data_IF_846013066277
#
_entry.id   IF_846013066277
#
_cell.length_a   1.000
_cell.length_b   1.000
_cell.length_c   1.000
_cell.angle_alpha   90.00
_cell.angle_beta   90.00
_cell.angle_gamma   90.00
#
_symmetry.space_group_name_H-M   'P 1'
#
loop_
_entity.id
_entity.type
_entity.pdbx_description
1 polymer ?
#
# COMPACT_ATOMS: atom_id res chain seq x y z
N UNK A 1 -17.88 8.28 -8.65
CA UNK A 1 -16.60 9.23 -9.04
C UNK A 1 -17.10 10.86 -9.17
N UNK A 2 -17.72 10.53 -10.75
CA UNK A 2 -18.46 11.59 -11.21
C UNK A 2 -19.45 11.46 -11.91
N UNK A 3 -20.21 12.88 -11.67
CA UNK A 3 -21.78 12.93 -12.47
C UNK A 3 -21.84 14.66 -12.53
N UNK A 4 -22.07 14.83 -13.97
CA UNK A 4 -21.69 16.05 -14.43
C UNK A 4 -22.81 16.80 -14.05
N UNK A 5 -23.94 16.48 -13.35
CA UNK A 5 -25.33 17.57 -12.67
C UNK A 5 -25.05 17.04 -10.61
N UNK A 6 -25.62 17.18 -10.06
CA UNK A 6 -26.24 17.69 -8.91
C UNK A 6 -27.76 17.03 -9.09
N UNK A 7 -28.32 15.66 -9.02
CA UNK A 7 -29.40 15.24 -9.05
C UNK A 7 -30.75 16.37 -8.48
N UNK A 8 -31.74 15.93 -8.82
CA UNK A 8 -32.82 16.61 -8.42
C UNK A 8 -33.17 16.48 -6.77
N UNK A 9 -32.64 15.50 -6.43
CA UNK A 9 -32.50 15.03 -5.22
C UNK A 9 -31.22 15.95 -3.93
N UNK A 10 -30.54 16.63 -4.44
CA UNK A 10 -29.34 17.26 -3.85
C UNK A 10 -28.02 16.31 -4.06
N UNK A 11 -28.17 14.82 -4.68
CA UNK A 11 -26.87 14.10 -4.88
C UNK A 11 -26.07 14.71 -5.77
N UNK A 12 -24.50 14.50 -5.18
CA UNK A 12 -23.18 15.28 -6.00
C UNK A 12 -22.31 14.22 -6.08
N UNK A 13 -21.35 14.09 -6.97
CA UNK A 13 -20.53 12.84 -7.09
C UNK A 13 -19.10 13.90 -6.30
N UNK A 14 -18.20 13.07 -6.05
CA UNK A 14 -16.98 13.85 -5.57
C UNK A 14 -16.20 14.74 -6.76
N UNK A 15 -16.26 14.16 -7.41
CA UNK A 15 -15.42 15.14 -8.90
C UNK A 15 -16.47 14.91 -9.98
N UNK A 16 -17.40 15.99 -10.32
CA UNK A 16 -18.31 16.60 -11.39
C UNK A 16 -17.68 16.46 -12.30
N UNK A 17 -16.65 17.00 -12.70
CA UNK A 17 -16.07 17.28 -13.40
C UNK A 17 -15.07 16.47 -14.85
N UNK A 18 -15.02 15.05 -13.94
CA UNK A 18 -13.96 14.05 -14.64
C UNK A 18 -15.19 13.42 -16.25
N UNK A 19 -13.99 13.06 -16.87
CA UNK A 19 -14.68 12.21 -17.91
C UNK A 19 -13.83 10.64 -17.54
N UNK A 20 -14.80 9.88 -18.33
CA UNK A 20 -15.14 8.65 -18.35
C UNK A 20 -14.66 7.82 -19.18
N UNK A 21 -13.70 6.92 -18.84
CA UNK A 21 -13.40 5.42 -20.56
C UNK A 21 -13.73 4.40 -19.46
N UNK A 22 -14.63 3.61 -19.76
CA UNK A 22 -15.26 2.51 -19.18
C UNK A 22 -14.70 1.14 -20.09
N UNK A 23 -13.80 0.12 -19.56
CA UNK A 23 -12.97 -0.35 -20.17
C UNK A 23 -13.77 -1.76 -19.15
N UNK A 24 -14.51 -2.54 -19.88
CA UNK A 24 -14.79 -3.32 -19.53
C UNK A 24 -14.18 -4.79 -19.39
N UNK A 25 -14.08 -5.39 -18.44
CA UNK A 25 -13.11 -6.24 -18.16
C UNK A 25 -14.02 -7.90 -17.09
N UNK A 26 -14.84 -7.43 -16.94
CA UNK A 26 -15.92 -8.34 -16.13
C UNK A 26 -17.41 -8.81 -16.88
N UNK A 27 -17.83 -10.16 -17.04
CA UNK A 27 -19.13 -10.26 -17.44
C UNK A 27 -20.61 -9.80 -16.89
N UNK A 28 -21.30 -9.95 -17.02
CA UNK A 28 -22.80 -9.23 -16.56
C UNK A 28 -23.05 -9.71 -15.22
N UNK A 29 -22.03 -11.12 -14.82
CA UNK A 29 -22.14 -11.86 -13.43
C UNK A 29 -21.10 -10.53 -12.49
N UNK A 30 -20.32 -9.95 -12.51
CA UNK A 30 -19.38 -8.81 -12.48
C UNK A 30 -18.55 -9.89 -11.61
N UNK A 31 -18.10 -11.34 -12.90
CA UNK A 31 -16.86 -11.96 -12.23
C UNK A 31 -15.83 -12.13 -13.45
N UNK A 32 -14.53 -12.32 -13.58
CA UNK A 32 -13.71 -11.79 -14.63
C UNK A 32 -12.44 -12.95 -14.28
N UNK A 33 -12.03 -13.24 -15.76
CA UNK A 33 -10.70 -13.70 -15.26
C UNK A 33 -9.43 -12.79 -15.44
N UNK A 34 -8.36 -13.61 -15.10
CA UNK A 34 -6.78 -12.38 -15.01
C UNK A 34 -6.86 -12.33 -16.22
N UNK A 35 -7.15 -13.24 -17.11
CA UNK A 35 -6.31 -12.78 -18.47
C UNK A 35 -7.60 -11.08 -19.05
N UNK A 36 -8.61 -11.22 -18.70
CA UNK A 36 -9.53 -10.89 -18.84
C UNK A 36 -9.06 -9.28 -18.75
N UNK A 37 -8.91 -9.26 -17.05
CA UNK A 37 -8.36 -8.05 -16.37
C UNK A 37 -7.17 -7.43 -17.01
N UNK A 38 -6.30 -8.39 -17.56
CA UNK A 38 -4.85 -7.87 -17.93
C UNK A 38 -4.79 -7.12 -19.14
N UNK A 39 -5.30 -7.68 -20.24
CA UNK A 39 -5.70 -7.54 -21.28
C UNK A 39 -6.24 -6.34 -21.63
N UNK A 40 -7.64 -5.90 -20.37
CA UNK A 40 -8.42 -4.33 -19.80
C UNK A 40 -6.80 -3.42 -19.44
N UNK A 41 -6.16 -3.99 -18.71
CA UNK A 41 -4.98 -3.02 -18.22
C UNK A 41 -3.72 -2.60 -19.23
N UNK A 42 -3.80 -3.68 -20.31
CA UNK A 42 -2.58 -3.56 -21.62
C UNK A 42 -3.58 -2.81 -22.54
N UNK A 43 -4.78 -2.74 -22.53
CA UNK A 43 -5.80 -1.84 -23.50
C UNK A 43 -5.32 0.01 -22.96
N UNK A 44 -5.40 -0.55 -21.74
CA UNK A 44 -5.43 0.86 -21.06
C UNK A 44 -4.05 1.69 -21.41
N UNK A 45 -2.79 0.76 -21.04
CA UNK A 45 -1.55 1.30 -21.21
C UNK A 45 -1.35 1.29 -22.88
N UNK A 46 -2.03 0.94 -23.54
CA UNK A 46 -2.01 1.43 -25.06
C UNK A 46 -2.04 2.67 -25.53
N UNK A 47 -3.54 3.18 -24.79
CA UNK A 47 -4.55 3.64 -24.94
C UNK A 47 -4.22 5.33 -24.00
N UNK A 48 -3.55 5.43 -22.98
CA UNK A 48 -3.78 6.42 -21.83
C UNK A 48 -3.12 7.37 -22.53
N UNK A 49 -2.13 7.70 -23.18
CA UNK A 49 -1.58 8.99 -23.97
C UNK A 49 -3.11 9.77 -24.49
N UNK A 50 -3.74 8.94 -25.67
CA UNK A 50 -4.51 9.51 -26.84
C UNK A 50 -5.42 9.80 -25.83
N UNK A 51 -5.75 8.88 -24.91
CA UNK A 51 -7.38 9.20 -24.52
C UNK A 51 -7.00 10.48 -23.39
N UNK A 52 -5.79 10.78 -22.97
CA UNK A 52 -5.72 11.34 -21.47
C UNK A 52 -6.14 10.53 -19.88
N UNK A 53 -5.74 9.13 -19.97
CA UNK A 53 -6.37 8.53 -18.93
C UNK A 53 -5.13 8.44 -17.72
N UNK A 54 -5.09 8.99 -16.90
CA UNK A 54 -4.71 9.55 -15.57
C UNK A 54 -4.86 8.78 -14.12
N UNK A 55 -6.07 8.05 -14.45
CA UNK A 55 -6.25 7.41 -12.73
C UNK A 55 -7.28 6.11 -13.30
N UNK A 56 -6.72 4.79 -13.10
CA UNK A 56 -7.69 3.60 -13.10
C UNK A 56 -8.37 3.30 -11.79
N UNK A 57 -8.82 2.84 -11.86
CA UNK A 57 -10.52 2.85 -10.52
C UNK A 57 -10.73 1.40 -10.77
N UNK A 58 -9.63 0.60 -9.65
CA UNK A 58 -9.60 -0.83 -10.13
C UNK A 58 -10.74 -1.49 -8.70
N UNK A 59 -12.20 -1.44 -8.77
CA UNK A 59 -13.23 -1.55 -7.52
C UNK A 59 -13.43 -2.87 -7.56
N UNK A 60 -12.38 -3.85 -7.57
CA UNK A 60 -12.24 -5.53 -8.03
C UNK A 60 -11.19 -5.77 -7.23
N UNK A 61 -11.60 -7.60 -7.10
CA UNK A 61 -10.70 -7.96 -6.07
C UNK A 61 -10.26 -9.50 -6.36
N UNK A 62 -8.92 -9.59 -6.36
CA UNK A 62 -8.96 -11.28 -6.75
C UNK A 62 -7.80 -12.05 -5.46
N UNK A 63 -8.08 -13.02 -5.73
CA UNK A 63 -7.44 -13.83 -4.28
C UNK A 63 -5.80 -13.72 -4.51
N UNK A 64 -5.12 -13.70 -3.60
CA UNK A 64 -3.69 -13.89 -3.28
C UNK A 64 -3.19 -15.20 -2.98
N UNK A 65 -2.76 -15.68 -4.28
CA UNK A 65 -2.42 -16.89 -4.61
C UNK A 65 -0.68 -17.07 -4.50
N UNK A 66 0.04 -15.92 -4.63
CA UNK A 66 1.35 -15.42 -4.88
C UNK A 66 1.76 -14.21 -4.45
N UNK A 67 2.97 -14.00 -4.24
CA UNK A 67 3.80 -12.56 -3.66
C UNK A 67 3.04 -11.68 -5.03
N UNK A 68 3.12 -10.10 -4.11
CA UNK A 68 2.32 -9.21 -5.20
C UNK A 68 3.64 -9.10 -6.74
N UNK A 69 4.77 -9.09 -6.34
CA UNK A 69 5.73 -9.52 -7.60
C UNK A 69 5.38 -10.53 -8.86
N UNK A 70 5.13 -11.51 -8.30
CA UNK A 70 5.21 -12.80 -9.07
C UNK A 70 3.31 -12.57 -9.73
N UNK A 71 2.52 -12.10 -9.34
CA UNK A 71 1.14 -12.06 -9.78
C UNK A 71 0.82 -10.98 -10.97
N UNK A 72 0.42 -11.42 -11.71
CA UNK A 72 0.38 -10.83 -13.08
C UNK A 72 -0.64 -9.84 -13.01
N UNK A 73 -1.29 -9.26 -12.68
CA UNK A 73 -2.65 -8.19 -12.21
C UNK A 73 -1.51 -6.99 -11.74
N UNK A 74 -1.03 -7.48 -10.43
CA UNK A 74 -0.39 -6.71 -9.69
C UNK A 74 1.42 -6.04 -10.89
N UNK A 75 1.74 -6.98 -11.56
CA UNK A 75 2.81 -6.39 -12.71
C UNK A 75 2.47 -5.78 -13.23
N UNK A 76 1.00 -5.40 -13.67
CA UNK A 76 0.36 -4.95 -14.88
C UNK A 76 -0.21 -4.06 -14.32
N UNK A 77 -0.55 -3.81 -13.35
CA UNK A 77 -0.53 -2.32 -12.31
C UNK A 77 0.62 -1.86 -12.30
N UNK A 78 1.89 -2.08 -12.01
CA UNK A 78 3.08 -1.33 -11.58
C UNK A 78 3.33 -1.23 -13.48
N UNK A 79 3.44 -1.46 -14.45
CA UNK A 79 3.29 -0.75 -15.17
C UNK A 79 2.86 0.66 -15.85
N UNK A 80 1.52 0.16 -15.26
CA UNK A 80 0.79 1.43 -15.23
C UNK A 80 1.33 2.52 -14.68
N UNK A 81 1.57 2.06 -13.64
CA UNK A 81 2.18 2.74 -12.22
C UNK A 81 3.37 3.81 -12.93
N UNK A 82 3.89 2.86 -13.28
CA UNK A 82 5.65 3.17 -14.20
C UNK A 82 5.27 4.33 -15.15
N UNK A 83 4.37 4.38 -15.98
CA UNK A 83 3.76 5.17 -17.54
C UNK A 83 3.34 6.53 -16.44
N UNK A 84 2.97 6.94 -15.48
CA UNK A 84 2.51 7.87 -14.67
C UNK A 84 0.98 7.93 -14.35
N UNK A 85 -0.01 6.92 -14.92
CA UNK A 85 -1.13 6.30 -14.51
C UNK A 85 -1.24 5.55 -13.28
N UNK A 86 -1.85 6.41 -12.66
CA UNK A 86 -2.46 6.44 -11.12
C UNK A 86 -3.11 5.16 -10.73
N UNK A 87 -2.96 3.85 -10.09
CA UNK A 87 -4.10 3.18 -10.09
C UNK A 87 -4.38 2.97 -8.54
N UNK A 88 -5.85 2.74 -8.08
CA UNK A 88 -6.16 2.81 -7.18
C UNK A 88 -7.02 1.73 -7.18
N UNK A 89 -7.08 1.01 -6.24
CA UNK A 89 -7.43 -0.55 -5.63
C UNK A 89 -8.23 -0.60 -4.53
N UNK A 90 -9.48 -1.82 -4.85
CA UNK A 90 -9.96 -2.01 -3.41
C UNK A 90 -9.41 -2.73 -2.20
N UNK A 91 -9.22 -2.51 -0.86
CA UNK A 91 -8.60 -3.47 -0.33
C UNK A 91 -9.56 -4.82 -0.01
N UNK A 92 -10.46 -4.80 -0.73
CA UNK A 92 -11.48 -6.44 -0.43
C UNK A 92 -12.33 -6.38 0.66
N UNK A 93 -13.12 -7.17 -0.02
CA UNK A 93 -14.76 -7.45 1.17
C UNK A 93 -14.80 -8.78 2.01
N UNK A 94 -13.05 -9.32 2.25
CA UNK A 94 -12.64 -10.11 2.86
C UNK A 94 -12.63 -10.29 4.34
N UNK A 95 -13.10 -9.13 5.00
CA UNK A 95 -12.68 -8.95 6.64
C UNK A 95 -13.91 -9.96 7.13
N UNK A 96 -13.77 -9.35 8.56
CA UNK A 96 -14.55 -10.69 9.14
C UNK A 96 -16.43 -10.51 8.91
N UNK A 97 -17.35 -11.09 9.08
CA UNK A 97 -18.56 -10.78 8.84
C UNK A 97 -19.04 -10.76 10.54
N UNK A 98 -18.28 -10.97 11.73
CA UNK A 98 -18.33 -10.84 12.95
C UNK A 98 -17.71 -9.27 14.05
N UNK A 99 -18.02 -8.61 14.09
CA UNK A 99 -17.94 -7.27 14.46
C UNK A 99 -16.69 -7.55 15.69
N UNK A 100 -17.47 -8.46 16.18
CA UNK A 100 -16.37 -8.83 17.98
C UNK A 100 -15.57 -9.31 18.11
N UNK A 101 -14.85 -10.02 16.38
CA UNK A 101 -13.43 -10.22 16.59
C UNK A 101 -11.98 -9.03 15.76
N UNK A 102 -12.70 -8.05 15.58
CA UNK A 102 -12.07 -7.04 15.24
C UNK A 102 -11.64 -7.87 13.53
N UNK A 103 -11.42 -6.97 12.54
CA UNK A 103 -10.98 -7.25 11.10
C UNK A 103 -9.70 -8.79 11.14
N UNK A 104 -10.38 -9.59 10.27
CA UNK A 104 -9.03 -11.00 10.27
C UNK A 104 -7.90 -9.95 9.73
N UNK A 105 -6.77 -10.08 9.81
CA UNK A 105 -5.29 -9.55 9.23
C UNK A 105 -5.23 -10.29 7.72
N UNK A 106 -4.24 -10.07 7.16
CA UNK A 106 -4.02 -10.51 6.24
C UNK A 106 -5.41 -10.57 5.22
N UNK A 107 -6.10 -9.91 4.88
CA UNK A 107 -7.19 -10.29 3.76
C UNK A 107 -7.23 -8.98 2.65
N UNK A 108 -6.41 -8.20 2.58
CA UNK A 108 -5.96 -7.25 1.60
C UNK A 108 -6.04 -8.17 0.45
N UNK A 109 -6.83 -7.94 -0.67
CA UNK A 109 -7.29 -8.34 -1.75
C UNK A 109 -6.05 -8.39 -3.42
N UNK A 110 -5.80 -8.89 -4.13
CA UNK A 110 -5.45 -8.34 -5.51
C UNK A 110 -5.93 -7.30 -5.98
N UNK A 111 -6.01 -6.37 -6.91
CA UNK A 111 -4.23 -6.04 -6.49
C UNK A 111 -4.13 -4.76 -5.70
N UNK A 112 -4.58 -4.61 -4.42
CA UNK A 112 -4.72 -3.77 -3.55
C UNK A 112 -3.68 -4.25 -2.69
N UNK A 113 -2.97 -5.43 -2.55
CA UNK A 113 -2.07 -6.19 -2.26
C UNK A 113 -0.33 -5.64 -3.23
N UNK A 114 -0.48 -4.70 -4.03
CA UNK A 114 0.68 -4.35 -4.43
C UNK A 114 1.31 -3.11 -3.42
N UNK A 115 2.76 -2.68 -3.32
CA UNK A 115 2.62 -1.98 -1.91
C UNK A 115 3.17 -0.74 -3.06
N UNK A 116 2.77 -0.49 -4.50
CA UNK A 116 2.96 0.78 -5.26
C UNK A 116 1.66 1.36 -5.24
N UNK A 117 0.53 0.52 -5.88
CA UNK A 117 -1.22 1.04 -5.87
C UNK A 117 -1.48 1.95 -4.60
N UNK A 118 -2.88 2.56 -4.63
CA UNK A 118 -3.12 3.15 -3.85
C UNK A 118 -4.61 1.75 -3.20
N UNK A 119 -4.44 1.68 -2.25
CA UNK A 119 -5.42 0.69 -1.39
C UNK A 119 -6.08 1.34 -0.39
N UNK A 120 -7.67 0.97 -1.08
CA UNK A 120 -8.85 1.46 -0.15
C UNK A 120 -9.56 0.65 0.99
N UNK A 121 -9.38 0.92 2.10
CA UNK A 121 -10.40 0.16 3.14
C UNK A 121 -11.81 1.05 3.14
N UNK A 122 -13.06 0.42 3.77
CA UNK A 122 -13.89 0.92 3.75
C UNK A 122 -14.44 1.80 5.48
N UNK A 123 -14.87 2.47 5.36
CA UNK A 123 -15.96 3.00 6.64
C UNK A 123 -16.91 3.30 6.90
N UNK A 124 -17.83 3.14 7.11
CA UNK A 124 -18.94 3.54 7.70
C UNK A 124 -19.48 4.91 8.58
N UNK A 125 -20.23 6.04 7.78
CA UNK A 125 -21.00 6.87 8.96
C UNK A 125 -22.15 6.84 9.84
N UNK A 126 -22.38 5.49 10.15
CA UNK A 126 -23.52 4.56 10.73
C UNK A 126 -24.78 5.85 10.39
N UNK A 127 -25.02 6.17 9.16
CA UNK A 127 -26.32 7.04 8.52
C UNK A 127 -26.32 8.54 9.83
N UNK A 128 -25.17 8.78 9.72
CA UNK A 128 -24.87 10.05 10.79
C UNK A 128 -23.64 11.07 10.27
N UNK A 129 -23.90 11.15 9.18
CA UNK A 129 -23.43 12.12 7.98
C UNK A 129 -22.61 13.29 8.64
N UNK A 130 -22.99 13.92 9.62
CA UNK A 130 -22.31 14.77 10.10
C UNK A 130 -21.79 15.33 11.55
N UNK A 131 -22.05 13.71 11.92
CA UNK A 131 -21.47 13.02 13.90
C UNK A 131 -20.40 11.95 13.19
N UNK A 132 -18.79 12.18 13.41
CA UNK A 132 -17.90 11.63 12.76
C UNK A 132 -17.47 10.57 14.16
N UNK A 133 -18.09 10.52 15.30
CA UNK A 133 -17.60 10.13 16.69
C UNK A 133 -18.21 8.80 16.91
N UNK A 134 -19.51 8.63 15.89
CA UNK A 134 -19.52 6.81 15.57
C UNK A 134 -19.52 6.40 14.81
N UNK A 135 -17.99 6.68 13.81
CA UNK A 135 -18.26 6.48 12.47
C UNK A 135 -17.30 5.37 13.01
N UNK A 136 -16.98 3.75 12.15
CA UNK A 136 -16.21 2.79 12.29
C UNK A 136 -15.98 2.25 10.98
N UNK A 137 -14.80 1.60 11.13
CA UNK A 137 -14.50 0.32 10.08
C UNK A 137 -15.62 -0.43 9.82
N UNK A 138 -16.06 -0.67 8.41
CA UNK A 138 -17.06 -1.83 8.21
C UNK A 138 -16.36 -3.00 8.44
N UNK A 139 -17.06 -3.87 9.12
CA UNK A 139 -16.32 -5.52 9.41
C UNK A 139 -15.64 -6.19 7.50
N UNK A 140 -16.98 -5.89 6.89
CA UNK A 140 -16.08 -6.47 5.31
C UNK A 140 -14.67 -6.17 5.28
N UNK A 141 -14.05 -4.35 5.38
CA UNK A 141 -13.13 -4.16 5.00
C UNK A 141 -12.12 -5.08 4.94
N UNK A 142 -11.11 -4.95 4.36
CA UNK A 142 -9.93 -5.55 3.74
C UNK A 142 -9.36 -5.47 5.27
N UNK A 143 -8.57 -6.09 5.73
CA UNK A 143 -7.28 -5.41 7.25
C UNK A 143 -5.69 -6.14 6.65
N UNK A 144 -4.49 -5.31 6.54
CA UNK A 144 -3.63 -5.72 6.91
C UNK A 144 -3.11 -6.47 7.57
N UNK A 145 -1.70 -6.80 7.75
CA UNK A 145 -0.59 -7.01 6.99
C UNK A 145 -0.86 -7.41 5.50
N UNK A 146 -0.01 -6.98 4.56
CA UNK A 146 -0.29 -8.16 3.13
C UNK A 146 0.50 -9.16 3.35
N UNK A 147 0.71 -10.19 2.40
CA UNK A 147 1.42 -11.65 2.60
C UNK A 147 2.72 -11.00 2.57
N UNK A 148 3.36 -10.07 2.03
CA UNK A 148 4.64 -9.68 2.03
C UNK A 148 4.68 -8.48 2.81
N UNK A 149 4.28 -8.49 4.32
CA UNK A 149 4.19 -7.73 5.33
C UNK A 149 4.01 -6.36 4.98
N UNK A 150 3.42 -5.51 4.32
CA UNK A 150 3.54 -3.99 4.16
C UNK A 150 2.29 -3.67 4.85
N UNK A 151 2.20 -2.57 5.24
CA UNK A 151 0.89 -1.89 6.18
C UNK A 151 0.16 -1.50 4.78
N UNK A 152 -1.10 -1.76 5.17
CA UNK A 152 -3.03 -1.87 3.73
C UNK A 152 -3.86 -2.16 4.86
N UNK A 153 -5.08 -1.01 4.46
CA UNK A 153 -4.48 -0.65 3.39
C UNK A 153 -4.01 0.67 3.47
N UNK A 154 -3.90 2.10 2.85
CA UNK A 154 -3.31 2.98 2.77
C UNK A 154 -4.06 4.32 3.19
N UNK A 155 -5.09 4.20 3.23
CA UNK A 155 -6.31 5.05 3.35
C UNK A 155 -7.67 4.35 3.43
N UNK A 156 -8.85 5.03 4.16
CA UNK A 156 -10.51 4.81 3.98
C UNK A 156 -10.95 5.39 3.72
N UNK A 157 -11.77 5.39 3.13
CA UNK A 157 -13.16 6.55 2.74
C UNK A 157 -14.68 5.76 2.97
N UNK A 158 -15.44 6.56 3.21
CA UNK A 158 -17.13 6.15 2.71
C UNK A 158 -17.37 4.78 2.00
N UNK A 159 -17.23 3.65 2.97
CA UNK A 159 -18.44 2.38 1.65
C UNK A 159 -19.08 1.74 2.16
N UNK A 160 -19.92 1.91 3.39
CA UNK A 160 -21.07 1.91 3.49
C UNK A 160 -22.33 2.80 2.95
N UNK A 161 -23.95 2.62 3.04
CA UNK A 161 -24.61 3.07 2.38
C UNK A 161 -24.41 4.42 0.81
N UNK A 162 -23.55 3.45 0.63
CA UNK A 162 -23.02 4.69 -0.24
C UNK A 162 -24.17 4.85 -1.63
N UNK A 163 -24.77 5.99 -1.69
CA UNK A 163 -25.97 6.10 -3.10
C UNK A 163 -25.26 6.10 -4.43
N UNK A 164 -25.56 5.73 -5.21
CA UNK A 164 -24.71 5.76 -6.60
C UNK A 164 -26.03 4.98 -7.67
N UNK A 165 -25.70 5.62 -9.12
CA UNK A 165 -26.85 5.51 -10.17
C UNK A 165 -26.48 3.72 -10.34
N UNK A 166 -27.70 3.29 -10.43
CA UNK A 166 -27.81 2.10 -11.50
C UNK A 166 -28.79 1.41 -12.31
N UNK A 167 -28.61 0.88 -13.38
CA UNK A 167 -29.69 0.38 -13.99
C UNK A 167 -30.48 -1.07 -13.34
N UNK A 168 -31.76 -0.21 -13.20
CA UNK A 168 -33.09 -0.92 -12.38
C UNK A 168 -32.89 -2.68 -13.07
N UNK A 169 -32.62 -3.10 -14.41
CA UNK A 169 -32.86 -4.21 -14.59
C UNK A 169 -31.66 -5.02 -14.83
N UNK A 170 -30.50 -4.28 -14.49
CA UNK A 170 -28.94 -5.05 -13.95
C UNK A 170 -28.94 -6.65 -13.13
N UNK A 171 -28.07 -7.07 -13.61
CA UNK A 171 -28.08 -8.49 -12.64
C UNK A 171 -28.19 -8.35 -10.94
N UNK A 172 -27.34 -7.35 -11.00
CA UNK A 172 -27.23 -6.60 -9.33
C UNK A 172 -28.00 -5.92 -9.21
N UNK A 173 -29.20 -5.10 -9.60
CA UNK A 173 -30.33 -4.62 -8.97
C UNK A 173 -31.57 -5.92 -8.83
N UNK A 174 -31.10 -6.93 -9.27
CA UNK A 174 -31.81 -8.10 -9.59
C UNK A 174 -31.54 -9.08 -7.81
N UNK A 175 -30.28 -9.10 -7.91
CA UNK A 175 -29.61 -10.05 -7.09
C UNK A 175 -29.88 -9.74 -5.39
N UNK A 176 -30.69 -8.43 -4.86
CA UNK A 176 -30.79 -7.48 -3.68
C UNK A 176 -29.81 -7.56 -3.01
N UNK A 177 -28.25 -7.36 -3.67
CA UNK A 177 -27.15 -6.86 -3.01
C UNK A 177 -27.34 -5.29 -2.75
N UNK A 178 -28.11 -4.41 -3.17
CA UNK A 178 -28.42 -3.25 -3.21
C UNK A 178 -29.66 -2.79 -2.86
N UNK A 179 -29.98 -2.05 -2.33
CA UNK A 179 -31.48 -1.25 -1.61
C UNK A 179 -31.89 -0.23 -2.85
N UNK A 180 -32.92 -0.55 -3.62
CA UNK A 180 -33.64 0.71 -3.95
C UNK A 180 -33.83 1.40 -3.44
N UNK A 181 -33.45 2.92 -3.38
CA UNK A 181 -33.79 3.87 -3.01
C UNK A 181 -34.88 4.45 -3.79
N UNK A 182 -34.98 4.94 -4.98
CA UNK A 182 -36.00 5.76 -5.71
C UNK A 182 -35.26 5.95 -7.51
N UNK A 183 -36.03 5.79 -8.30
CA UNK A 183 -35.80 6.08 -9.51
C UNK A 183 -34.24 5.33 -9.86
N UNK A 184 -33.37 5.72 -10.42
CA UNK A 184 -32.18 4.49 -10.74
C UNK A 184 -31.10 4.60 -9.77
N UNK A 185 -31.95 5.14 -7.98
CA UNK A 185 -30.47 5.29 -7.32
C UNK A 185 -30.71 4.19 -6.53
N UNK A 186 -29.86 3.51 -6.07
CA UNK A 186 -29.72 2.30 -5.37
C UNK A 186 -28.22 2.39 -4.19
N UNK A 187 -28.51 1.95 -3.26
CA UNK A 187 -27.84 1.85 -2.07
C UNK A 187 -27.04 0.68 -1.77
N UNK A 188 -25.61 0.48 -2.06
CA UNK A 188 -24.36 -0.58 -1.90
C UNK A 188 -23.60 0.23 -0.52
N UNK A 189 -22.93 -1.38 -0.27
CA UNK A 189 -21.65 -1.44 0.32
C UNK A 189 -20.72 -2.05 0.09
N UNK A 190 -19.62 -1.28 0.21
CA UNK A 190 -18.56 -2.83 -0.64
C UNK A 190 -17.11 -1.57 -0.47
N UNK A 191 -16.13 -2.04 -0.23
CA UNK A 191 -14.49 -1.01 -0.56
C UNK A 191 -14.31 -0.57 -2.16
N UNK A 192 -15.18 -1.19 -2.85
CA UNK A 192 -15.76 -0.99 -3.86
C UNK A 192 -16.32 0.35 -4.27
N UNK A 193 -17.29 0.80 -3.25
CA UNK A 193 -17.92 2.53 -3.51
C UNK A 193 -16.48 2.93 -2.75
N UNK A 194 -16.17 2.42 -1.64
CA UNK A 194 -14.74 3.59 -0.94
C UNK A 194 -13.65 4.01 -2.04
N UNK A 195 -13.30 2.88 -2.85
CA UNK A 195 -12.31 3.21 -4.15
C UNK A 195 -12.51 4.22 -4.66
N UNK A 196 -14.58 4.39 -5.34
CA UNK A 196 -14.57 5.25 -6.16
C UNK A 196 -14.72 6.23 -5.65
N UNK A 197 -14.55 6.60 -4.62
CA UNK A 197 -14.53 7.97 -3.74
C UNK A 197 -12.97 8.36 -3.36
N UNK A 198 -12.27 7.59 -3.65
CA UNK A 198 -10.65 8.13 -3.43
C UNK A 198 -10.11 8.44 -4.76
N UNK A 199 -10.47 7.47 -6.14
CA UNK A 199 -10.36 7.93 -6.89
C UNK A 199 -11.08 9.32 -7.53
N UNK A 200 -12.27 9.93 -7.11
CA UNK A 200 -12.64 11.75 -7.32
C UNK A 200 -11.44 12.10 -6.37
N UNK A 201 -11.09 11.80 -4.63
CA UNK A 201 -10.32 12.89 -4.62
C UNK A 201 -9.11 13.11 -5.27
N UNK A 202 -8.88 11.50 -5.96
CA UNK A 202 -7.13 11.74 -6.62
C UNK A 202 -7.59 12.47 -7.83
N UNK A 203 -9.00 12.67 -8.69
CA UNK A 203 -8.66 13.23 -9.48
C UNK A 203 -8.98 15.35 -8.99
N UNK A 204 -9.35 15.36 -8.12
CA UNK A 204 -9.48 16.55 -7.94
C UNK A 204 -8.04 17.31 -7.09
N UNK A 205 -7.16 16.15 -6.96
CA UNK A 205 -5.58 16.44 -6.73
C UNK A 205 -5.08 16.77 -8.14
N UNK A 206 -5.29 16.01 -8.88
CA UNK A 206 -4.82 16.09 -10.19
C UNK A 206 -4.90 17.21 -11.29
N UNK A 207 -6.44 17.72 -10.66
CA UNK A 207 -6.84 18.72 -11.27
C UNK A 207 -6.79 20.20 -10.51
N UNK A 208 -6.24 20.55 -9.11
CA UNK A 208 -5.54 21.49 -8.81
C UNK A 208 -3.59 21.27 -9.47
N UNK A 209 -3.40 20.03 -9.35
CA UNK A 209 -1.85 20.15 -9.73
C UNK A 209 -1.67 18.88 -10.75
N UNK A 210 -1.58 19.00 -12.40
CA UNK A 210 -1.53 18.07 -13.30
C UNK A 210 -0.22 17.44 -13.38
N UNK A 211 0.79 18.49 -12.81
CA UNK A 211 1.79 17.56 -12.62
C UNK A 211 2.55 16.55 -11.80
N UNK A 212 1.62 16.57 -10.97
CA UNK A 212 1.89 14.87 -9.86
C UNK A 212 2.51 13.65 -10.62
N UNK A 213 3.02 13.25 -9.93
CA UNK A 213 3.35 11.85 -10.12
C UNK A 213 2.12 10.85 -9.11
N UNK A 214 2.27 9.42 -9.88
CA UNK A 214 1.09 8.55 -8.74
C UNK A 214 2.13 8.36 -7.24
N UNK A 215 3.32 8.66 -6.91
CA UNK A 215 3.85 8.33 -6.35
C UNK A 215 3.46 9.67 -5.14
N UNK A 216 3.35 10.63 -5.74
CA UNK A 216 3.13 12.17 -5.12
C UNK A 216 1.98 12.43 -4.60
N UNK A 217 0.77 11.88 -5.37
CA UNK A 217 -0.67 11.77 -5.26
C UNK A 217 -0.95 10.73 -3.65
N UNK A 218 -0.02 9.56 -4.10
CA UNK A 218 -0.08 8.95 -3.03
C UNK A 218 0.12 9.32 -1.52
N UNK A 219 1.43 10.19 -1.78
CA UNK A 219 1.66 10.66 -0.52
C UNK A 219 0.63 11.77 0.09
N UNK A 220 0.25 12.72 -1.01
CA UNK A 220 -0.69 13.37 -0.73
C UNK A 220 -1.96 12.71 -0.13
N UNK A 221 -2.34 11.63 -0.39
CA UNK A 221 -3.45 10.97 0.35
C UNK A 221 -3.54 10.56 1.37
N UNK A 222 -2.47 10.12 2.13
CA UNK A 222 -1.68 9.55 3.33
C UNK A 222 -1.80 10.46 3.96
N UNK A 223 -0.88 11.49 3.62
CA UNK A 223 -0.46 12.72 4.71
C UNK A 223 -1.08 13.65 5.02
N UNK A 224 -2.34 13.46 4.60
CA UNK A 224 -3.35 14.61 4.84
C UNK A 224 -4.66 13.85 4.73
N UNK A 225 -4.54 12.28 5.03
CA UNK A 225 -5.39 11.98 5.68
C UNK A 225 -5.87 11.91 7.29
N UNK A 226 -6.92 12.20 7.96
CA UNK A 226 -7.50 11.81 8.98
C UNK A 226 -7.81 10.54 9.75
N UNK A 227 -6.42 10.65 10.72
CA UNK A 227 -6.57 9.43 11.56
C UNK A 227 -7.76 8.85 12.54
N UNK A 228 -8.46 8.08 12.51
CA UNK A 228 -9.14 7.56 13.55
C UNK A 228 -8.42 7.89 15.28
N UNK A 229 -8.79 8.33 15.91
CA UNK A 229 -7.92 8.79 17.02
C UNK A 229 -8.86 8.58 18.52
N UNK A 230 -8.69 8.31 19.65
CA UNK A 230 -9.35 8.75 20.41
C UNK A 230 -8.92 10.19 21.39
N UNK A 231 -9.17 10.29 22.07
CA UNK A 231 -9.51 11.33 22.81
C UNK A 231 -7.78 11.61 23.49
N UNK A 232 -7.54 10.93 24.04
CA UNK A 232 -6.26 10.67 24.25
C UNK A 232 -5.23 10.06 22.93
N UNK A 233 -5.50 10.73 22.25
CA UNK A 233 -4.59 10.70 20.73
C UNK A 233 -4.41 8.83 20.26
N UNK A 234 -4.71 7.61 21.19
CA UNK A 234 -4.21 6.52 21.10
C UNK A 234 -5.46 6.21 19.53
N UNK A 235 -4.82 5.34 18.96
CA UNK A 235 -5.61 4.92 17.54
C UNK A 235 -6.78 3.82 17.69
N UNK A 236 -8.12 4.93 17.27
CA UNK A 236 -9.13 3.70 17.43
C UNK A 236 -9.42 2.77 16.58
N UNK A 237 -8.32 2.42 15.50
CA UNK A 237 -8.35 1.16 14.77
C UNK A 237 -7.25 1.35 14.18
N UNK A 238 -6.63 -0.01 14.48
CA UNK A 238 -5.11 -0.53 14.09
C UNK A 238 -4.86 0.25 12.44
N UNK A 239 -3.17 0.74 12.01
CA UNK A 239 -2.71 1.03 11.08
C UNK A 239 -3.36 -0.13 9.91
N UNK A 240 -3.63 -1.62 10.41
CA UNK A 240 -3.77 -2.14 9.45
C UNK A 240 -5.30 -2.41 8.97
N UNK A 241 -6.07 -1.66 9.48
CA UNK A 241 -7.51 -1.45 9.35
C UNK A 241 -7.88 0.02 8.47
N UNK A 242 -7.32 0.70 9.31
CA UNK A 242 -7.54 2.55 8.62
C UNK A 242 -6.18 2.96 7.80
N UNK A 243 -5.29 2.39 7.89
CA UNK A 243 -3.84 2.60 7.32
C UNK A 243 -3.43 4.45 7.67
N UNK A 244 -2.99 5.08 7.03
CA UNK A 244 -3.08 6.54 7.57
C UNK A 244 -4.59 6.99 7.77
N UNK A 245 -5.82 7.21 7.66
CA UNK A 245 -6.82 7.61 8.16
C UNK A 245 -8.50 7.63 7.05
N UNK A 246 -8.58 8.28 7.47
CA UNK A 246 -9.81 8.65 6.33
C UNK A 246 -9.63 10.03 5.36
N UNK A 247 -9.52 9.69 4.12
CA UNK A 247 -9.28 10.55 3.40
C UNK A 247 -9.99 11.94 3.18
N UNK A 248 -9.40 12.68 3.54
CA UNK A 248 -9.83 14.59 3.25
C UNK A 248 -9.59 15.14 2.18
N UNK A 249 -10.22 15.21 1.48
CA UNK A 249 -10.60 16.09 -0.35
C UNK A 249 -9.65 17.64 0.41
N UNK A 250 -10.58 18.17 1.41
CA UNK A 250 -10.24 20.09 1.71
C UNK A 250 -8.74 20.10 1.75
N UNK A 251 -8.15 19.46 2.77
CA UNK A 251 -6.30 19.48 2.87
C UNK A 251 -5.52 19.14 1.97
N UNK A 252 -6.06 17.95 1.46
CA UNK A 252 -5.13 16.87 0.43
C UNK A 252 -5.42 18.25 -0.81
N UNK A 253 -6.41 18.78 -1.42
CA UNK A 253 -5.81 19.84 -2.32
C UNK A 253 -5.34 21.21 -2.08
N UNK A 254 -5.73 21.73 -0.83
CA UNK A 254 -4.78 22.66 -0.42
C UNK A 254 -3.37 22.47 -0.14
N UNK A 255 -2.91 20.94 -0.15
CA UNK A 255 -1.54 20.83 0.30
C UNK A 255 -0.80 20.79 -1.26
N UNK A 256 -1.69 20.68 -2.27
CA UNK A 256 -1.30 20.58 -3.72
C UNK A 256 -1.03 22.17 -4.54
N UNK A 257 -2.26 23.45 -4.15
CA UNK A 257 -2.60 24.19 -5.22
C UNK A 257 -1.56 24.91 -5.31
N UNK A 258 -0.87 25.35 -6.49
CA UNK A 258 0.07 26.90 -6.13
C UNK A 258 1.09 25.80 -5.49
N UNK A 259 1.34 24.44 -5.83
CA UNK A 259 2.46 23.97 -5.08
C UNK A 259 3.58 23.68 -6.51
N UNK A 260 4.79 23.32 -6.46
CA UNK A 260 5.53 22.52 -7.40
C UNK A 260 5.61 21.21 -7.25
N UNK A 261 5.42 20.62 -8.38
CA UNK A 261 5.30 19.13 -8.22
C UNK A 261 6.54 18.36 -7.74
N UNK A 262 7.85 19.35 -8.59
CA UNK A 262 8.91 18.92 -7.54
C UNK A 262 9.34 19.15 -5.93
N UNK A 263 8.43 19.88 -5.14
CA UNK A 263 8.70 19.89 -4.16
C UNK A 263 7.85 19.04 -3.44
N UNK A 264 7.03 17.99 -4.05
CA UNK A 264 6.23 17.09 -3.42
C UNK A 264 6.55 16.25 -3.02
N UNK A 265 6.85 15.31 -2.26
CA UNK A 265 7.65 13.97 -1.52
C UNK A 265 6.81 12.95 -2.64
N UNK A 266 7.60 11.99 -1.98
CA UNK A 266 7.12 10.56 -3.26
C UNK A 266 6.78 9.50 -2.08
N UNK A 267 5.71 8.78 -2.22
CA UNK A 267 5.34 7.35 -1.44
C UNK A 267 6.20 6.59 -1.94
N UNK A 268 6.46 6.22 -2.72
CA UNK A 268 7.34 4.71 -3.00
C UNK A 268 8.78 5.29 -3.06
N UNK A 269 9.30 6.00 -2.41
CA UNK A 269 10.90 6.75 -3.03
C UNK A 269 11.75 5.61 -2.94
N UNK A 270 12.80 5.16 -3.69
CA UNK A 270 13.77 4.28 -3.48
C UNK A 270 12.89 2.43 -3.79
N UNK A 271 11.81 2.46 -4.14
CA UNK A 271 11.20 1.23 -4.88
C UNK A 271 11.09 1.48 -6.34
N UNK A 272 11.20 0.35 -7.09
CA UNK A 272 11.29 0.40 -8.45
C UNK A 272 10.11 -0.54 -8.57
N UNK A 273 9.58 -0.11 -9.62
CA UNK A 273 8.33 -1.24 -10.44
C UNK A 273 8.77 -2.48 -10.59
N UNK A 274 7.81 -3.67 -10.93
CA UNK A 274 9.30 -4.82 -11.21
C UNK A 274 10.33 -5.35 -10.58
N UNK A 275 10.69 -4.28 -8.88
CA UNK A 275 12.12 -5.76 -8.08
C UNK A 275 11.07 -5.54 -7.03
N UNK A 276 11.18 -7.21 -6.58
CA UNK A 276 10.34 -7.50 -5.10
C UNK A 276 10.92 -7.26 -3.69
N UNK A 277 10.30 -6.19 -2.67
CA UNK A 277 10.33 -5.56 -1.78
C UNK A 277 9.45 -6.45 -0.80
N UNK A 278 9.57 -6.13 0.44
CA UNK A 278 8.98 -6.81 1.79
C UNK A 278 8.71 -5.75 2.62
N UNK A 279 7.75 -5.50 3.09
CA UNK A 279 7.32 -4.52 4.07
C UNK A 279 8.08 -4.89 5.46
N UNK A 280 7.68 -3.93 6.66
CA UNK A 280 8.87 -3.95 8.00
C UNK A 280 7.88 -5.02 8.60
N UNK A 281 6.51 -5.63 8.22
CA UNK A 281 6.23 -6.25 9.49
C UNK A 281 6.24 -7.92 9.39
N UNK A 282 6.22 -8.45 10.40
CA UNK A 282 6.62 -10.06 10.84
C UNK A 282 5.37 -10.44 11.59
N UNK A 283 5.50 -11.86 12.01
CA UNK A 283 4.43 -12.41 12.52
C UNK A 283 5.29 -13.18 13.47
N UNK A 284 5.42 -12.80 14.51
CA UNK A 284 6.12 -13.68 15.74
C UNK A 284 5.41 -13.73 17.43
N UNK A 285 5.97 -14.73 17.85
CA UNK A 285 5.12 -15.05 18.95
C UNK A 285 3.27 -14.58 19.07
N UNK A 286 2.66 -14.81 17.69
CA UNK A 286 0.88 -14.97 17.92
C UNK A 286 0.78 -13.11 17.15
N UNK A 287 1.53 -12.59 17.48
CA UNK A 287 0.98 -10.90 16.40
C UNK A 287 2.03 -10.45 15.68
N UNK A 288 1.70 -9.41 15.16
CA UNK A 288 2.65 -8.58 14.33
C UNK A 288 3.76 -7.61 14.89
N UNK A 289 4.60 -7.51 14.41
CA UNK A 289 5.90 -6.93 14.97
C UNK A 289 5.95 -6.35 14.10
N UNK A 290 6.49 -4.56 14.04
CA UNK A 290 7.25 -4.04 13.38
C UNK A 290 8.78 -4.49 13.49
N UNK A 291 9.57 -4.35 12.56
CA UNK A 291 10.90 -4.60 12.53
C UNK A 291 11.60 -3.81 11.82
N UNK A 292 13.04 -3.84 12.44
CA UNK A 292 13.91 -2.44 11.02
C UNK A 292 14.34 -3.22 10.27
N UNK A 293 15.56 -2.80 9.41
CA UNK A 293 16.58 -3.37 8.95
C UNK A 293 17.15 -5.01 9.25
N UNK A 294 17.52 -4.95 10.47
CA UNK A 294 18.15 -6.27 11.31
C UNK A 294 16.76 -7.17 11.67
N UNK A 295 15.49 -7.05 11.52
CA UNK A 295 14.93 -7.98 11.92
C UNK A 295 14.52 -7.79 13.34
N UNK A 296 15.08 -6.22 13.88
CA UNK A 296 14.84 -6.09 15.04
C UNK A 296 13.49 -5.50 15.70
N UNK A 297 12.94 -6.03 16.87
CA UNK A 297 11.44 -5.22 16.87
C UNK A 297 11.87 -4.01 17.48
N UNK A 298 11.10 -3.16 16.71
CA UNK A 298 10.55 -2.04 17.10
C UNK A 298 9.59 -1.71 18.30
N UNK A 299 9.95 -1.60 19.38
CA UNK A 299 9.21 -1.31 20.26
C UNK A 299 8.41 0.07 20.28
N UNK A 300 7.20 -0.54 20.13
CA UNK A 300 6.04 -0.03 19.73
C UNK A 300 5.04 0.51 21.03
N UNK A 301 5.52 0.90 22.34
CA UNK A 301 5.32 1.41 23.89
C UNK A 301 5.25 2.67 24.04
N UNK A 302 5.29 3.30 22.60
CA UNK A 302 5.18 4.88 22.51
C UNK A 302 4.19 5.11 21.53
N UNK A 303 2.65 5.55 21.37
CA UNK A 303 1.85 5.63 21.04
C UNK A 303 2.66 6.24 19.50
N UNK A 304 1.84 6.15 18.05
CA UNK A 304 2.19 6.53 16.98
C UNK A 304 1.74 8.27 16.82
N UNK A 305 2.20 9.25 16.61
CA UNK A 305 0.95 10.65 16.43
C UNK A 305 1.55 10.69 14.78
N UNK A 306 0.44 10.73 14.71
CA UNK A 306 0.27 11.56 12.83
C UNK A 306 -0.53 13.09 12.99
N UNK A 307 -0.21 14.11 12.78
CA UNK A 307 -1.01 15.44 12.44
C UNK A 307 0.06 16.49 12.49
N UNK A 308 1.19 16.39 11.88
CA UNK A 308 1.98 17.61 11.51
C UNK A 308 2.96 17.53 12.70
N UNK A 309 3.59 17.05 13.77
CA UNK A 309 4.90 16.76 14.46
C UNK A 309 5.11 17.03 15.36
N UNK A 310 6.05 16.54 16.03
CA UNK A 310 6.96 16.75 17.04
C UNK A 310 6.96 15.38 18.39
N UNK A 311 8.23 14.10 18.50
CA UNK A 311 8.76 13.94 19.81
C UNK A 311 9.06 14.56 21.05
N UNK A 312 8.95 15.01 21.81
CA UNK A 312 9.29 15.66 22.69
C UNK A 312 11.06 14.98 24.01
N UNK A 313 11.10 13.74 23.57
CA UNK A 313 11.86 13.79 24.32
C UNK A 313 12.01 11.34 23.88
N UNK A 314 12.88 11.39 23.04
CA UNK A 314 13.07 9.78 23.11
C UNK A 314 12.46 8.91 22.17
N UNK A 315 11.81 9.62 20.83
CA UNK A 315 10.98 8.58 19.86
C UNK A 315 11.66 8.52 18.49
N UNK A 316 11.41 7.33 17.48
CA UNK A 316 11.89 7.40 16.17
C UNK A 316 10.45 7.64 15.57
N UNK A 317 11.20 8.52 14.42
CA UNK A 317 9.71 8.88 13.43
C UNK A 317 10.49 8.33 12.20
N UNK A 318 9.39 7.94 11.22
CA UNK A 318 8.69 7.61 9.82
C UNK A 318 8.31 8.93 9.16
N UNK A 319 8.45 8.85 8.01
CA UNK A 319 8.04 10.03 6.66
C UNK A 319 6.82 10.72 6.86
N UNK A 320 6.66 11.53 8.00
CA UNK A 320 6.01 13.03 7.70
C UNK A 320 5.76 13.77 9.58
N UNK A 321 6.61 12.77 9.90
CA UNK A 321 7.12 13.84 11.60
C UNK A 321 7.82 14.58 11.54
N UNK A 322 8.09 15.95 12.20
CA UNK A 322 9.23 16.87 12.33
C UNK A 322 9.57 16.60 14.33
N UNK A 323 10.65 17.49 14.14
CA UNK A 323 11.60 17.20 15.06
C UNK A 323 12.23 18.27 15.90
N UNK A 324 11.94 18.85 17.54
CA UNK A 324 12.21 20.19 18.13
C UNK A 324 13.26 19.57 18.89
N UNK A 325 14.70 20.00 18.54
CA UNK A 325 15.70 19.84 19.57
C UNK A 325 15.92 18.56 20.27
N UNK A 326 16.99 17.62 20.26
CA UNK A 326 17.52 16.74 20.93
C UNK A 326 16.56 15.09 20.75
N UNK A 327 16.83 15.47 19.22
CA UNK A 327 16.17 13.85 18.56
C UNK A 327 17.69 13.36 18.38
N UNK A 328 17.55 12.19 17.92
CA UNK A 328 19.21 11.28 18.42
C UNK A 328 19.52 10.35 16.55
N UNK A 329 20.29 10.79 15.93
CA UNK A 329 20.66 10.56 14.96
C UNK A 329 21.92 9.76 14.90
N UNK A 330 22.11 8.32 14.37
CA UNK A 330 23.55 7.81 14.34
C UNK A 330 24.47 8.24 13.45
N UNK A 331 25.35 8.70 14.44
CA UNK A 331 26.90 9.29 13.30
C UNK A 331 27.68 9.17 12.75
N UNK A 332 27.65 7.25 12.88
CA UNK A 332 28.59 6.47 11.97
C UNK A 332 28.26 6.01 10.80
N UNK A 333 27.06 6.33 10.64
CA UNK A 333 26.80 5.77 9.03
C UNK A 333 25.84 6.80 8.46
N UNK A 334 25.22 8.11 8.89
CA UNK A 334 25.10 9.27 8.15
C UNK A 334 23.27 8.65 7.01
N UNK A 335 22.81 7.42 7.44
CA UNK A 335 21.70 7.24 6.75
C UNK A 335 20.67 7.05 7.30
N UNK A 336 19.30 7.73 7.15
CA UNK A 336 17.71 7.53 7.96
C UNK A 336 17.80 6.24 7.15
N UNK A 337 17.52 5.27 8.43
CA UNK A 337 16.94 3.58 7.57
C UNK A 337 15.52 3.93 6.69
N UNK A 338 15.64 3.86 5.35
CA UNK A 338 14.69 3.71 4.57
C UNK A 338 13.09 4.40 4.50
N UNK A 339 13.28 5.55 5.10
CA UNK A 339 11.51 6.50 4.97
C UNK A 339 11.17 7.34 6.08
N UNK A 340 12.41 7.31 7.07
CA UNK A 340 12.00 8.60 7.57
C UNK A 340 12.82 9.93 7.29
N UNK A 341 11.90 11.08 7.08
CA UNK A 341 12.03 12.09 6.26
C UNK A 341 12.67 13.81 7.55
N UNK A 342 13.51 14.32 7.49
CA UNK A 342 14.41 15.26 7.90
C UNK A 342 15.25 16.03 7.09
N UNK A 343 14.88 17.79 7.35
CA UNK A 343 15.10 18.68 6.83
C UNK A 343 16.12 20.09 7.54
N UNK A 344 17.03 20.66 6.62
CA UNK A 344 18.17 21.35 6.38
C UNK A 344 18.14 22.68 7.68
N UNK A 345 19.42 22.76 8.28
CA UNK A 345 19.58 23.61 9.78
C UNK A 345 20.03 22.27 10.47
N UNK A 346 20.29 20.97 10.33
CA UNK A 346 20.45 20.20 11.09
C UNK A 346 22.09 20.33 11.45
N UNK A 347 22.56 21.01 12.43
CA UNK A 347 23.67 21.65 12.73
C UNK A 347 24.35 19.94 13.01
N UNK A 348 25.61 19.58 12.25
CA UNK A 348 26.83 18.90 12.59
C UNK A 348 27.50 20.24 13.09
N UNK A 349 28.04 19.67 14.42
CA UNK A 349 29.12 20.00 15.06
C UNK A 349 29.90 19.06 15.90
N UNK A 350 31.20 18.28 15.63
CA UNK A 350 32.25 18.96 15.22
C UNK A 350 33.18 18.10 14.87
N UNK A 351 34.00 18.62 13.09
CA UNK A 351 35.48 18.08 12.89
C UNK A 351 35.72 17.86 11.67
N UNK A 352 35.37 17.88 10.57
CA UNK A 352 36.04 18.02 9.32
C UNK A 352 36.55 17.12 8.64
N UNK A 353 35.78 16.32 7.29
CA UNK A 353 36.94 16.09 6.13
C UNK A 353 35.34 16.15 4.89
N UNK A 354 36.58 16.74 3.78
CA UNK A 354 35.47 16.44 2.14
C UNK A 354 35.08 14.82 1.81
N UNK A 355 34.19 15.05 1.80
CA UNK A 355 33.51 14.67 0.48
C UNK A 355 32.14 14.22 0.31
N UNK A 356 31.68 14.25 -0.81
CA UNK A 356 29.84 14.18 -0.54
C UNK A 356 29.87 12.58 -0.64
N UNK A 357 28.52 11.72 -0.48
CA UNK A 357 28.04 10.19 -0.95
C UNK A 357 26.83 10.50 -1.12
N UNK A 358 26.11 10.64 -1.98
CA UNK A 358 24.46 10.23 -2.42
C UNK A 358 24.62 8.35 -3.27
N UNK A 359 23.64 7.59 -2.34
CA UNK A 359 24.11 6.41 -3.35
C UNK A 359 22.18 6.30 -3.54
N UNK A 360 21.96 6.43 -5.12
CA UNK A 360 21.24 5.78 -6.35
C UNK A 360 22.23 4.22 -7.09
N UNK A 361 20.87 3.92 -7.17
CA UNK A 361 20.45 2.30 -7.33
C UNK A 361 21.52 1.88 -9.00
N UNK A 362 21.96 0.72 -8.89
CA UNK A 362 23.03 -0.02 -9.56
C UNK A 362 23.84 -1.03 -9.38
N UNK A 363 23.46 -2.29 -9.72
CA UNK A 363 24.54 -3.49 -9.99
C UNK A 363 26.42 -3.00 -10.10
N UNK A 364 27.15 -3.57 -8.90
CA UNK A 364 28.38 -4.78 -9.10
C UNK A 364 29.15 -3.86 -8.65
N UNK A 365 29.99 -5.31 -8.01
CA UNK A 365 31.26 -5.69 -7.45
C UNK A 365 32.40 -4.60 -7.11
N UNK A 366 32.71 -4.79 -5.67
CA UNK A 366 33.77 -5.63 -5.75
C UNK A 366 34.10 -5.01 -4.01
N UNK A 367 34.45 -5.94 -2.80
CA UNK A 367 35.57 -6.11 -1.94
C UNK A 367 34.89 -5.51 -0.78
N UNK A 368 34.07 -6.48 0.15
CA UNK A 368 33.91 -6.07 1.48
C UNK A 368 33.00 -7.26 2.28
N UNK A 369 33.25 -7.61 3.48
CA UNK A 369 32.99 -8.64 3.94
C UNK A 369 31.74 -8.96 4.21
N UNK A 370 31.42 -9.89 3.97
CA UNK A 370 29.65 -10.28 4.28
C UNK A 370 29.28 -11.07 5.30
N UNK A 371 28.50 -11.84 5.91
CA UNK A 371 28.16 -12.62 6.66
C UNK A 371 26.58 -13.37 6.16
N UNK A 372 26.80 -14.52 6.12
CA UNK A 372 25.40 -15.26 5.70
C UNK A 372 24.11 -14.98 5.52
N UNK A 373 23.68 -15.26 4.76
CA UNK A 373 23.16 -15.71 3.32
C UNK A 373 22.09 -15.80 2.46
N UNK A 374 22.44 -15.93 1.38
CA UNK A 374 21.60 -16.09 -0.26
C UNK A 374 21.76 -16.93 -1.33
N UNK A 375 20.94 -17.78 -1.74
CA UNK A 375 21.22 -18.93 -2.54
C UNK A 375 22.37 -18.20 -3.62
N UNK A 376 23.54 -19.16 -3.76
CA UNK A 376 24.31 -19.12 -4.65
C UNK A 376 24.82 -20.23 -5.68
N UNK A 377 24.78 -20.60 -6.48
CA UNK A 377 25.69 -21.43 -7.48
C UNK A 377 27.03 -21.45 -7.55
N UNK A 378 27.70 -22.89 -7.03
CA UNK A 378 28.84 -23.25 -6.92
C UNK A 378 30.36 -22.52 -6.94
N UNK A 379 30.86 -22.95 -5.89
CA UNK A 379 32.45 -22.88 -6.14
C UNK A 379 33.05 -22.09 -5.21
N UNK A 380 33.23 -23.06 -4.13
CA UNK A 380 34.31 -22.36 -3.05
C UNK A 380 34.77 -22.67 -1.41
N UNK A 381 35.46 -23.41 -1.27
CA UNK A 381 35.94 -24.31 -0.32
C UNK A 381 35.14 -23.75 1.34
N UNK A 382 34.08 -24.12 1.96
CA UNK A 382 33.95 -24.27 3.19
C UNK A 382 34.71 -25.41 4.21
N UNK A 383 34.46 -24.68 5.29
CA UNK A 383 34.65 -25.53 6.66
C UNK A 383 33.55 -26.24 7.60
N UNK A 384 33.46 -26.92 7.61
CA UNK A 384 32.83 -28.32 8.68
C UNK A 384 31.24 -28.20 8.72
N UNK A 385 30.42 -28.92 8.23
CA UNK A 385 29.20 -29.16 9.07
C UNK A 385 28.01 -29.72 8.52
N UNK A 386 28.27 -30.71 7.20
CA UNK A 386 27.10 -30.95 6.41
C UNK A 386 26.97 -32.24 5.98
N UNK A 387 26.26 -33.29 6.91
CA UNK A 387 25.77 -34.74 6.76
C UNK A 387 24.74 -34.41 5.11
N UNK A 388 25.12 -35.02 4.20
CA UNK A 388 24.10 -35.30 2.85
C UNK A 388 25.00 -36.03 2.22
N UNK A 389 23.85 -37.13 2.03
CA UNK A 389 24.67 -38.19 0.54
C UNK A 389 22.94 -39.30 0.15
N UNK A 390 22.27 -38.68 -1.00
CA UNK A 390 21.96 -39.46 -2.04
C UNK A 390 22.77 -39.75 -2.84
N UNK A 391 23.29 -40.90 -3.11
CA UNK A 391 23.37 -41.47 -4.83
C UNK A 391 24.53 -40.50 -5.52
N UNK A 392 25.46 -41.20 -5.62
CA UNK A 392 26.47 -40.65 -7.02
C UNK A 392 28.31 -41.44 -6.81
N UNK A 393 28.05 -42.59 -7.27
CA UNK A 393 29.47 -43.00 -7.46
C UNK A 393 30.72 -42.55 -8.48
N UNK A 394 32.12 -42.72 -8.00
CA UNK A 394 32.73 -43.21 -8.76
C UNK A 394 34.69 -42.65 -8.86
N UNK A 395 35.23 -43.41 -7.86
CA UNK A 395 36.50 -43.89 -8.47
C UNK A 395 37.86 -42.54 -8.30
N UNK A 396 38.81 -42.94 -7.35
CA UNK A 396 39.71 -43.62 -7.85
C UNK A 396 40.75 -43.61 -6.26
N UNK A 397 41.52 -45.10 -5.89
CA UNK A 397 42.76 -44.57 -5.58
C UNK A 397 43.15 -44.41 -3.86
N UNK A 398 43.30 -45.49 -3.37
CA UNK A 398 43.52 -46.81 -3.35
C UNK A 398 44.89 -46.73 -2.62
N UNK A 399 45.24 -47.49 -1.17
CA UNK A 399 45.77 -48.18 -0.33
C UNK A 399 45.31 -48.09 0.93
N UNK A 400 45.03 -49.30 1.71
CA UNK A 400 45.54 -51.24 1.32
C UNK A 400 45.19 -51.67 2.99
N UNK A 401 44.94 -52.52 3.00
CA UNK A 401 44.51 -53.64 4.16
C UNK A 401 44.84 -53.46 5.55
N UNK A 402 43.63 -53.46 6.01
CA UNK A 402 44.10 -55.00 7.12
C UNK A 402 42.56 -55.24 7.60
N UNK A 403 42.83 -56.75 7.13
CA UNK A 403 41.57 -57.60 7.70
C UNK A 403 42.00 -58.12 8.92
N UNK A 404 40.23 -58.73 9.61
CA UNK A 404 39.80 -59.73 10.46
C UNK A 404 39.19 -59.29 11.50
N UNK A 405 38.03 -60.06 11.73
CA UNK A 405 37.21 -60.82 12.53
C UNK A 405 37.03 -60.19 13.64
N UNK A 406 36.01 -60.36 14.80
CA UNK A 406 34.99 -61.47 14.41
C UNK A 406 33.26 -60.94 15.21
N UNK A 407 32.29 -61.85 14.25
CA UNK A 407 31.01 -62.22 15.62
C UNK A 407 30.43 -61.20 15.67
#
# INVERSE_FOLDING_TARGET
IGSRETDQNGWTSVAPGVQFVDVRVLDETGSGTYADIVEGLDWILANHEALNIRIVNMSLVGVVDRPYFANIINQAVERLWSEGVLVIAAAGNGGVTDISDGNTPMTISVPGNDPFVITVGAFTDNFTPADTSDDYITPFSGAGPTEMGFVKPDVVAPGAHMIAEMQNNSPWAKSGSAEHIKGHWWQSAGTSAATAVVTGVAALILDANPDLTPDQVKYILMAEAAPAVYADETLAWSIFQQGAGRVWAPSAIAAVDGVAAASVPSANNGMVPGEPYVGPVVYRDGDFHFVDANGEDILVDGGYGWAGGYGWAGGYGWAGGYGWAGGFFDEATGTTWTGGYGWAGSVADWQDWPEDQVWQSGYGWAGGYGWAGGYGWAGGYGWAGGYGWAGGYGWAGGYGWAAHVNE
#
